data_IF_265221917776
#
_entry.id   IF_265221917776
#
_cell.length_a   1.000
_cell.length_b   1.000
_cell.length_c   1.000
_cell.angle_alpha   90.00
_cell.angle_beta   90.00
_cell.angle_gamma   90.00
#
_symmetry.space_group_name_H-M   'P 1'
#
loop_
_entity.id
_entity.type
_entity.pdbx_description
1 polymer ?
#
# COMPACT_ATOMS: atom_id res chain seq x y z
N UNK A 1 41.37 51.37 -12.66
CA UNK A 1 40.23 51.07 -11.27
C UNK A 1 39.02 50.68 -11.68
N UNK A 2 38.74 48.72 -11.91
CA UNK A 2 37.16 48.74 -12.22
C UNK A 2 36.68 48.74 -10.90
N UNK A 3 35.21 49.21 -10.99
CA UNK A 3 34.46 49.31 -9.82
C UNK A 3 33.77 47.80 -9.51
N UNK A 4 33.41 47.28 -8.37
CA UNK A 4 32.96 46.31 -8.23
C UNK A 4 31.50 45.96 -8.55
N UNK A 5 30.97 45.20 -9.85
CA UNK A 5 29.75 44.62 -9.64
C UNK A 5 28.96 44.24 -8.76
N UNK A 6 28.01 44.42 -8.11
CA UNK A 6 27.14 43.98 -6.89
C UNK A 6 26.01 43.13 -7.85
N UNK A 7 26.24 41.99 -7.39
CA UNK A 7 25.08 41.10 -8.43
C UNK A 7 24.26 40.99 -6.74
N UNK A 8 23.09 41.00 -7.76
CA UNK A 8 21.92 40.67 -7.40
C UNK A 8 21.78 39.32 -6.39
N UNK A 9 21.75 39.10 -5.39
CA UNK A 9 21.58 38.30 -4.43
C UNK A 9 19.88 37.66 -4.97
N UNK A 10 19.93 36.26 -5.46
CA UNK A 10 18.82 35.82 -5.84
C UNK A 10 17.94 35.14 -4.17
N UNK A 11 16.55 35.39 -4.02
CA UNK A 11 16.12 34.88 -2.56
C UNK A 11 16.33 33.55 -2.54
N UNK A 12 17.12 32.65 -1.33
CA UNK A 12 17.11 31.79 -0.77
C UNK A 12 15.97 30.93 -0.63
N UNK A 13 15.00 30.11 -1.24
CA UNK A 13 14.14 29.85 -1.01
C UNK A 13 14.15 29.32 0.54
N UNK A 14 13.78 29.23 1.64
CA UNK A 14 13.48 28.90 2.71
C UNK A 14 12.53 27.71 2.63
N UNK A 15 13.28 26.50 2.62
CA UNK A 15 13.39 25.25 2.60
C UNK A 15 11.84 24.75 3.80
N UNK A 16 10.43 24.69 2.73
CA UNK A 16 9.34 24.85 3.48
C UNK A 16 9.32 23.39 4.23
N UNK A 17 8.91 23.48 5.73
CA UNK A 17 8.11 22.98 6.35
C UNK A 17 8.53 20.96 5.68
N UNK A 18 9.45 20.35 6.10
CA UNK A 18 9.64 18.65 5.98
C UNK A 18 8.83 18.41 7.19
N UNK A 19 7.80 17.91 7.01
CA UNK A 19 6.95 17.40 7.98
C UNK A 19 8.20 16.34 8.26
N UNK A 20 8.20 16.24 9.33
CA UNK A 20 9.13 14.96 10.52
C UNK A 20 8.80 13.68 10.47
N UNK A 21 9.21 12.62 9.59
CA UNK A 21 8.68 11.34 8.91
C UNK A 21 8.25 11.07 10.76
N UNK A 22 7.36 10.16 10.66
CA UNK A 22 6.98 9.77 12.14
C UNK A 22 7.43 8.73 12.38
N UNK A 23 7.97 7.83 13.81
CA UNK A 23 8.19 6.76 14.17
C UNK A 23 8.15 5.59 13.42
N UNK A 24 6.56 5.39 13.06
CA UNK A 24 6.43 4.10 12.62
C UNK A 24 6.34 4.23 11.04
N UNK A 25 6.27 5.64 10.39
CA UNK A 25 7.02 5.55 8.73
C UNK A 25 8.21 5.30 8.66
N UNK A 26 9.37 5.77 10.06
CA UNK A 26 10.72 5.37 9.43
C UNK A 26 10.81 4.09 9.97
N UNK A 27 10.55 3.16 10.97
CA UNK A 27 10.95 2.08 11.07
C UNK A 27 9.70 1.01 9.98
N UNK A 28 8.48 1.30 9.97
CA UNK A 28 7.72 0.83 8.48
C UNK A 28 8.45 1.33 7.34
N UNK A 29 9.54 1.74 6.64
CA UNK A 29 10.31 1.91 5.57
C UNK A 29 11.10 1.21 5.33
N UNK A 30 11.96 1.23 7.19
CA UNK A 30 13.26 0.11 7.19
C UNK A 30 12.47 -1.37 6.85
N UNK A 31 11.26 -1.88 7.29
CA UNK A 31 11.03 -3.38 7.60
C UNK A 31 10.29 -3.26 6.12
N UNK A 32 9.65 -2.66 5.54
CA UNK A 32 9.34 -2.75 3.88
C UNK A 32 10.55 -2.84 2.93
N UNK A 33 11.45 -2.14 3.37
CA UNK A 33 12.60 -2.51 1.90
C UNK A 33 13.29 -3.88 2.53
N UNK A 34 13.31 -4.14 4.01
CA UNK A 34 14.17 -5.69 3.94
C UNK A 34 12.97 -6.92 3.45
N UNK A 35 11.35 -6.97 3.82
CA UNK A 35 10.50 -7.47 2.93
C UNK A 35 10.88 -7.38 1.75
N UNK A 36 10.78 -6.61 0.81
CA UNK A 36 10.67 -6.62 -1.00
C UNK A 36 9.58 -5.90 -0.87
N UNK A 37 8.61 -5.56 -0.12
CA UNK A 37 7.20 -4.96 -0.22
C UNK A 37 7.16 -3.84 -0.79
N UNK A 38 6.46 -3.67 -2.21
CA UNK A 38 6.27 -2.65 -2.66
C UNK A 38 5.11 -1.74 -2.03
N UNK A 39 3.94 -2.20 -1.29
CA UNK A 39 3.22 -1.20 -0.75
C UNK A 39 4.02 -0.81 0.89
N UNK A 40 4.67 -0.02 1.12
CA UNK A 40 5.44 0.52 1.92
C UNK A 40 4.25 0.93 3.04
N UNK A 41 3.28 1.68 2.64
CA UNK A 41 2.06 1.94 3.67
C UNK A 41 1.42 1.13 4.41
N UNK A 42 1.25 -0.08 4.02
CA UNK A 42 0.80 -1.08 4.19
C UNK A 42 1.96 -1.90 5.88
N UNK A 43 2.93 -2.24 5.67
CA UNK A 43 4.20 -1.88 6.27
C UNK A 43 4.42 -0.85 7.58
N UNK A 44 4.18 0.62 7.60
CA UNK A 44 3.80 1.63 8.22
C UNK A 44 2.66 1.53 9.10
N UNK A 45 1.57 0.71 8.68
CA UNK A 45 0.26 0.96 9.28
C UNK A 45 0.30 -0.39 10.32
N UNK A 46 0.74 -1.34 9.72
CA UNK A 46 1.31 -2.76 10.78
C UNK A 46 2.23 -1.93 12.01
N UNK A 47 2.89 -0.69 11.65
CA UNK A 47 4.38 -0.58 13.00
C UNK A 47 3.10 -0.02 13.72
N UNK A 48 2.58 1.55 13.31
CA UNK A 48 1.28 2.22 13.42
C UNK A 48 0.87 1.37 14.51
N UNK A 49 -0.34 0.38 14.12
CA UNK A 49 -1.12 -0.33 14.83
C UNK A 49 -0.69 -1.45 16.03
N UNK A 50 0.34 -2.05 15.56
CA UNK A 50 1.04 -3.33 16.39
C UNK A 50 1.81 -3.17 17.26
N UNK A 51 2.43 -1.95 16.56
CA UNK A 51 3.85 -1.41 17.36
C UNK A 51 5.05 -2.54 16.70
N UNK A 52 6.62 -1.68 16.81
CA UNK A 52 7.78 -2.05 16.61
C UNK A 52 7.88 -3.02 17.04
N UNK A 53 7.87 -3.46 18.05
CA UNK A 53 8.64 -4.81 18.85
C UNK A 53 7.80 -5.75 18.04
N UNK A 54 6.76 -6.02 18.39
CA UNK A 54 5.97 -7.23 17.57
C UNK A 54 6.19 -7.27 16.29
N UNK A 55 6.27 -6.10 15.37
CA UNK A 55 6.76 -6.11 13.91
C UNK A 55 7.98 -6.38 13.30
N UNK A 56 8.54 -6.07 14.62
CA UNK A 56 10.23 -6.35 14.48
C UNK A 56 10.70 -8.58 14.74
N UNK A 57 9.65 -8.66 15.96
CA UNK A 57 9.75 -9.94 16.35
C UNK A 57 9.13 -10.73 15.24
N UNK A 58 8.37 -10.47 14.46
CA UNK A 58 7.67 -11.29 13.30
C UNK A 58 8.35 -11.24 11.87
N UNK A 59 9.43 -9.61 11.72
CA UNK A 59 9.95 -9.89 10.67
C UNK A 59 11.38 -11.10 11.27
N UNK A 60 11.71 -11.19 12.05
CA UNK A 60 13.26 -11.76 12.69
C UNK A 60 12.92 -13.38 12.49
N UNK A 61 11.07 -13.66 12.77
CA UNK A 61 10.84 -14.79 12.68
C UNK A 61 10.58 -15.71 11.02
N UNK A 62 10.42 -14.09 10.50
CA UNK A 62 9.80 -14.51 8.56
C UNK A 62 11.30 -14.83 8.42
N UNK A 63 12.52 -13.99 8.63
CA UNK A 63 13.44 -14.40 8.15
C UNK A 63 14.42 -15.54 8.62
N UNK A 64 14.03 -16.21 9.62
CA UNK A 64 14.68 -17.55 10.00
C UNK A 64 14.24 -18.49 9.56
N UNK A 65 12.83 -18.27 8.93
CA UNK A 65 11.73 -19.05 8.63
C UNK A 65 12.87 -19.76 6.97
N UNK A 66 12.82 -18.40 6.27
CA UNK A 66 13.40 -18.12 5.17
C UNK A 66 14.99 -18.75 4.98
N UNK A 67 15.51 -18.47 6.02
CA UNK A 67 17.21 -19.15 6.34
C UNK A 67 17.25 -21.06 5.91
N UNK A 68 16.29 -21.65 6.98
CA UNK A 68 15.65 -22.52 7.33
C UNK A 68 15.03 -23.13 5.74
N UNK A 69 15.15 -22.80 4.99
CA UNK A 69 14.15 -23.17 3.80
C UNK A 69 12.70 -23.77 4.06
N UNK A 70 12.53 -23.05 5.27
CA UNK A 70 10.69 -23.31 5.76
C UNK A 70 10.08 -22.22 4.93
N UNK A 71 9.72 -22.42 3.17
CA UNK A 71 9.28 -21.28 2.84
C UNK A 71 7.48 -21.77 3.18
N UNK A 72 6.73 -20.51 3.59
CA UNK A 72 5.35 -20.92 3.81
C UNK A 72 4.94 -20.56 2.24
N UNK A 73 3.58 -21.68 1.73
CA UNK A 73 3.28 -22.19 0.61
C UNK A 73 1.68 -21.19 0.66
N UNK A 74 1.45 -21.23 -0.92
CA UNK A 74 0.36 -20.43 -0.94
C UNK A 74 -0.78 -21.70 -1.11
N UNK A 75 -2.12 -21.63 -0.99
CA UNK A 75 -2.98 -22.39 -1.06
C UNK A 75 -2.96 -23.48 -2.15
N UNK A 76 -2.20 -22.94 -3.51
CA UNK A 76 -1.69 -23.16 -4.90
C UNK A 76 -0.61 -24.00 -4.44
N UNK A 77 0.42 -24.05 -3.84
CA UNK A 77 1.42 -24.53 -3.58
C UNK A 77 2.38 -24.10 -3.96
N UNK A 78 2.36 -22.74 -4.09
CA UNK A 78 3.51 -21.60 -4.61
C UNK A 78 3.95 -21.04 -3.37
N UNK A 79 5.50 -20.96 -3.61
CA UNK A 79 6.84 -20.44 -2.19
C UNK A 79 5.76 -18.82 -2.35
N UNK A 80 5.61 -18.72 -1.11
CA UNK A 80 5.18 -17.14 -0.66
C UNK A 80 6.85 -16.57 -0.70
N UNK A 81 6.39 -15.44 -1.49
CA UNK A 81 7.25 -13.98 -0.86
C UNK A 81 7.74 -13.81 -0.05
N UNK A 82 8.99 -12.77 0.74
CA UNK A 82 9.45 -12.81 1.86
C UNK A 82 8.28 -11.94 2.81
N UNK A 83 7.68 -10.75 2.06
CA UNK A 83 6.26 -10.05 2.54
C UNK A 83 5.38 -10.81 2.41
N UNK A 84 4.95 -11.74 1.73
CA UNK A 84 3.70 -12.77 1.73
C UNK A 84 4.40 -13.93 3.19
N UNK A 85 4.70 -14.09 3.34
CA UNK A 85 5.10 -15.11 4.54
C UNK A 85 5.11 -13.98 5.51
N UNK A 86 5.62 -13.02 5.82
CA UNK A 86 5.77 -11.79 6.85
C UNK A 86 4.00 -11.62 7.34
N UNK A 87 3.41 -11.49 6.04
CA UNK A 87 1.74 -11.06 6.44
C UNK A 87 0.70 -12.28 6.69
N UNK A 88 1.22 -13.76 6.61
CA UNK A 88 0.86 -14.59 6.84
C UNK A 88 0.82 -15.10 8.49
N UNK A 89 2.38 -14.48 8.88
CA UNK A 89 2.80 -14.83 10.29
C UNK A 89 2.31 -13.80 11.51
N UNK A 90 2.13 -12.45 10.62
CA UNK A 90 1.12 -11.49 11.24
C UNK A 90 -0.42 -11.90 11.34
N UNK A 91 -1.24 -12.39 10.46
CA UNK A 91 -2.88 -12.75 10.45
C UNK A 91 -2.93 -13.82 11.90
N UNK A 92 -1.52 -14.73 11.81
CA UNK A 92 -1.56 -16.14 13.23
C UNK A 92 -1.83 -14.88 14.33
N UNK A 93 -0.83 -13.90 14.60
CA UNK A 93 -0.29 -12.86 15.74
C UNK A 93 -1.43 -11.73 16.17
N UNK A 94 -2.10 -11.50 15.22
CA UNK A 94 -3.11 -10.36 15.34
C UNK A 94 -4.36 -10.83 15.14
N UNK A 95 -5.40 -9.67 16.55
CA UNK A 95 -6.76 -10.10 16.12
C UNK A 95 -6.85 -10.24 14.58
N UNK A 96 -8.32 -10.26 14.35
CA UNK A 96 -8.83 -10.12 12.69
C UNK A 96 -9.83 -8.71 12.93
N UNK A 97 -10.30 -7.88 13.72
CA UNK A 97 -10.22 -6.46 13.49
C UNK A 97 -8.81 -5.63 13.52
N UNK A 98 -7.71 -5.81 13.68
CA UNK A 98 -6.20 -5.18 13.89
C UNK A 98 -5.87 -5.66 12.41
N UNK A 99 -5.97 -7.04 11.66
CA UNK A 99 -5.66 -7.28 10.40
C UNK A 99 -6.99 -6.47 9.77
N UNK A 100 -7.88 -6.43 9.40
CA UNK A 100 -8.85 -5.49 8.89
C UNK A 100 -8.70 -3.94 8.86
N UNK A 101 -7.77 -3.32 9.89
CA UNK A 101 -7.55 -2.13 9.82
C UNK A 101 -6.45 -1.90 9.07
N UNK A 102 -5.99 -2.60 9.43
CA UNK A 102 -4.48 -2.91 8.38
C UNK A 102 -4.64 -2.06 6.91
N UNK A 103 -5.53 -3.15 6.37
CA UNK A 103 -6.13 -3.21 5.16
C UNK A 103 -7.13 -2.32 4.80
N UNK A 104 -7.55 -1.66 5.69
CA UNK A 104 -8.98 -0.62 5.24
C UNK A 104 -8.90 0.08 4.07
N UNK A 105 -7.67 1.32 4.63
CA UNK A 105 -7.47 2.21 3.49
C UNK A 105 -6.84 2.06 1.81
N UNK A 106 -6.48 0.36 1.89
CA UNK A 106 -6.44 0.07 0.90
C UNK A 106 -7.46 -0.23 -0.17
N UNK A 107 -8.56 -0.73 1.13
CA UNK A 107 -9.71 -1.39 -0.08
C UNK A 107 -11.12 0.06 -0.45
N UNK A 108 -10.65 0.97 0.67
CA UNK A 108 -11.13 2.53 0.31
C UNK A 108 -10.56 3.20 -0.27
N UNK A 109 -9.29 2.87 -1.40
CA UNK A 109 -8.54 3.79 -2.66
C UNK A 109 -8.66 2.89 -3.52
N UNK A 110 -8.80 1.35 -3.17
CA UNK A 110 -9.40 0.56 -4.64
C UNK A 110 -10.73 0.72 -4.80
N UNK A 111 -11.77 1.21 -3.80
CA UNK A 111 -13.03 1.62 -4.31
C UNK A 111 -13.07 2.77 -4.93
N UNK A 112 -12.26 3.92 -4.44
CA UNK A 112 -12.50 5.44 -4.86
C UNK A 112 -12.08 5.07 -6.60
N UNK A 113 -10.62 4.57 -6.23
CA UNK A 113 -10.32 3.96 -7.96
C UNK A 113 -11.32 3.62 -9.07
N UNK A 114 -11.91 2.76 -8.52
CA UNK A 114 -13.40 1.58 -9.07
C UNK A 114 -14.67 2.91 -9.41
N UNK A 115 -14.68 3.79 -8.81
CA UNK A 115 -15.91 4.61 -8.84
C UNK A 115 -15.37 5.98 -9.56
N UNK A 116 -14.41 6.32 -9.48
CA UNK A 116 -13.48 7.07 -10.50
C UNK A 116 -13.62 7.03 -12.40
N UNK A 117 -13.08 5.51 -12.15
CA UNK A 117 -13.31 4.74 -13.89
C UNK A 117 -14.22 4.97 -13.89
N UNK A 118 -15.60 4.49 -13.48
CA UNK A 118 -16.76 4.23 -14.06
C UNK A 118 -17.44 5.52 -14.38
N UNK A 119 -17.19 6.45 -13.58
CA UNK A 119 -17.85 8.20 -14.01
C UNK A 119 -16.61 8.49 -15.17
N UNK A 120 -15.17 8.52 -15.05
CA UNK A 120 -14.88 9.08 -16.15
C UNK A 120 -15.34 7.79 -17.61
N UNK A 121 -15.79 6.87 -17.43
CA UNK A 121 -15.91 6.07 -18.62
C UNK A 121 -17.39 6.48 -18.87
N UNK A 122 -18.50 6.63 -18.18
CA UNK A 122 -19.58 7.84 -18.44
C UNK A 122 -19.66 8.87 -19.23
N UNK A 123 -18.93 9.55 -18.29
CA UNK A 123 -18.54 10.68 -18.88
C UNK A 123 -18.01 10.86 -20.28
N UNK A 124 -16.78 10.15 -20.82
CA UNK A 124 -16.11 9.71 -21.80
C UNK A 124 -17.72 9.08 -23.06
N UNK A 125 -18.41 8.24 -22.53
CA UNK A 125 -19.99 7.51 -23.64
C UNK A 125 -20.54 8.44 -23.58
N UNK A 126 -20.71 9.61 -22.48
CA UNK A 126 -21.97 10.85 -22.66
C UNK A 126 -21.35 11.82 -23.73
N UNK A 127 -20.27 12.35 -23.79
CA UNK A 127 -19.47 13.35 -24.55
C UNK A 127 -19.38 12.88 -26.04
N UNK A 128 -19.24 11.60 -25.92
CA UNK A 128 -19.31 11.00 -27.30
C UNK A 128 -20.51 10.67 -27.99
N UNK A 129 -21.95 10.41 -27.04
CA UNK A 129 -23.20 10.97 -27.32
C UNK A 129 -23.46 12.05 -27.72
N UNK A 130 -23.14 13.01 -26.96
CA UNK A 130 -23.70 14.30 -27.12
C UNK A 130 -23.10 15.40 -27.80
N UNK A 131 -22.04 14.69 -28.71
CA UNK A 131 -21.35 15.54 -29.75
C UNK A 131 -19.98 16.51 -29.69
N UNK A 132 -19.52 16.22 -28.07
CA UNK A 132 -18.35 17.31 -27.48
C UNK A 132 -19.18 18.28 -26.85
N UNK A 133 -20.51 18.90 -26.77
CA UNK A 133 -20.77 19.70 -26.47
C UNK A 133 -20.72 20.33 -24.85
N UNK A 134 -20.37 19.31 -23.78
CA UNK A 134 -20.54 19.35 -22.73
C UNK A 134 -18.83 20.42 -22.23
N UNK A 135 -18.10 20.82 -23.12
CA UNK A 135 -16.78 21.39 -22.47
C UNK A 135 -17.19 23.13 -21.86
N UNK A 136 -17.95 23.21 -21.64
CA UNK A 136 -18.43 24.39 -20.68
C UNK A 136 -18.28 24.50 -19.53
N UNK A 137 -18.32 23.57 -18.51
CA UNK A 137 -17.91 23.80 -17.30
C UNK A 137 -16.35 23.24 -16.67
N UNK A 138 -15.52 24.47 -16.55
CA UNK A 138 -14.57 23.99 -15.72
C UNK A 138 -14.65 23.75 -14.44
N UNK A 139 -14.40 22.37 -14.29
CA UNK A 139 -14.17 22.46 -12.40
C UNK A 139 -13.09 22.14 -12.52
N UNK A 140 -12.07 22.78 -12.32
CA UNK A 140 -10.60 22.94 -12.35
C UNK A 140 -9.47 22.23 -10.85
N UNK A 141 -8.74 21.59 -11.17
CA UNK A 141 -8.32 20.71 -11.07
C UNK A 141 -7.65 20.50 -9.51
N UNK A 142 -7.64 18.94 -8.97
CA UNK A 142 -6.92 18.86 -7.93
C UNK A 142 -5.66 17.51 -8.82
N UNK A 143 -4.37 18.49 -9.41
CA UNK A 143 -3.43 17.46 -9.91
C UNK A 143 -2.73 16.87 -8.69
N UNK A 144 -2.52 15.90 -8.70
CA UNK A 144 -0.96 14.91 -8.83
C UNK A 144 -0.94 13.70 -9.68
N UNK A 145 -0.58 14.38 -10.23
CA UNK A 145 0.07 13.74 -11.54
C UNK A 145 1.49 13.05 -11.03
N UNK A 146 1.52 11.83 -11.43
CA UNK A 146 3.28 11.33 -11.18
C UNK A 146 2.65 9.88 -11.78
N UNK A 147 3.31 9.62 -12.70
CA UNK A 147 3.07 8.65 -13.86
C UNK A 147 4.28 7.67 -13.79
N UNK A 148 4.43 6.68 -13.37
CA UNK A 148 5.35 5.34 -13.09
C UNK A 148 4.67 4.16 -13.53
N UNK A 149 5.49 3.68 -14.92
CA UNK A 149 5.57 2.42 -15.65
C UNK A 149 4.42 1.34 -15.97
N UNK A 150 4.22 1.10 -16.65
CA UNK A 150 3.19 -0.16 -17.28
C UNK A 150 3.75 -1.32 -17.10
N UNK A 151 3.45 -2.17 -15.45
CA UNK A 151 3.21 -3.53 -16.28
C UNK A 151 1.94 -4.08 -16.38
N UNK A 152 1.65 -4.38 -17.50
CA UNK A 152 0.95 -5.36 -17.98
C UNK A 152 0.05 -6.38 -17.36
N UNK A 153 -0.46 -6.00 -16.40
CA UNK A 153 -1.16 -7.15 -15.74
C UNK A 153 -2.85 -7.66 -16.02
N UNK A 154 -2.29 -8.96 -16.64
CA UNK A 154 -3.63 -9.69 -17.36
C UNK A 154 -4.83 -9.89 -16.10
N UNK A 155 -5.78 -9.14 -15.88
CA UNK A 155 -6.63 -9.26 -14.84
C UNK A 155 -7.86 -10.16 -15.41
N UNK A 156 -7.35 -11.60 -14.90
CA UNK A 156 -8.43 -12.70 -14.88
C UNK A 156 -8.93 -12.58 -13.43
N UNK A 157 -10.43 -12.79 -13.37
CA UNK A 157 -11.28 -12.91 -12.32
C UNK A 157 -11.18 -13.95 -11.81
N UNK A 158 -10.07 -14.18 -10.96
CA UNK A 158 -9.64 -14.97 -10.13
C UNK A 158 -9.84 -14.28 -8.60
N UNK A 159 -10.52 -15.34 -8.04
CA UNK A 159 -11.12 -15.24 -6.26
C UNK A 159 -9.75 -15.23 -6.09
N UNK A 160 -9.39 -13.84 -5.16
CA UNK A 160 -8.09 -13.28 -4.09
C UNK A 160 -7.87 -14.38 -2.84
N UNK A 161 -6.70 -15.39 -3.60
CA UNK A 161 -6.35 -16.61 -2.86
C UNK A 161 -5.98 -16.00 -1.57
N UNK A 162 -5.71 -14.63 -1.33
CA UNK A 162 -5.28 -14.43 0.05
C UNK A 162 -7.01 -14.65 0.88
N UNK A 163 -8.01 -14.73 0.77
CA UNK A 163 -9.10 -14.41 0.97
C UNK A 163 -9.70 -15.70 1.09
N UNK A 164 -9.52 -16.75 0.37
CA UNK A 164 -10.01 -18.34 1.03
C UNK A 164 -10.23 -18.51 2.15
N UNK A 165 -11.57 -18.65 2.52
CA UNK A 165 -12.19 -18.73 3.60
C UNK A 165 -12.04 -19.94 4.59
N UNK A 166 -10.98 -19.94 5.42
CA UNK A 166 -10.84 -21.06 5.91
C UNK A 166 -11.68 -21.06 6.79
N UNK A 167 -12.78 -22.07 6.66
CA UNK A 167 -13.78 -22.22 7.89
C UNK A 167 -13.26 -22.10 9.66
N UNK A 168 -13.91 -21.22 9.89
CA UNK A 168 -13.13 -20.90 11.16
C UNK A 168 -14.00 -21.48 12.49
N UNK A 169 -15.14 -22.49 11.70
CA UNK A 169 -16.28 -22.63 12.60
C UNK A 169 -15.55 -24.41 13.11
N UNK A 170 -14.13 -24.52 13.66
CA UNK A 170 -13.80 -25.52 14.30
C UNK A 170 -12.75 -25.77 15.24
N UNK A 171 -13.46 -25.29 16.47
CA UNK A 171 -12.64 -24.92 17.43
C UNK A 171 -13.26 -24.91 18.96
N UNK A 172 -14.09 -25.33 19.21
CA UNK A 172 -14.95 -25.54 20.60
C UNK A 172 -15.44 -26.90 20.18
N UNK A 173 -15.04 -27.79 20.76
CA UNK A 173 -15.55 -28.47 21.96
C UNK A 173 -14.35 -29.57 21.95
N UNK A 174 -13.13 -29.46 23.65
CA UNK A 174 -12.72 -30.61 24.21
C UNK A 174 -12.38 -30.22 25.80
N UNK A 175 -13.29 -29.99 26.13
CA UNK A 175 -13.23 -30.26 27.73
C UNK A 175 -13.68 -31.37 27.97
N UNK A 176 -12.84 -32.11 29.27
CA UNK A 176 -12.68 -33.41 29.68
C UNK A 176 -14.05 -34.43 29.61
#
# INVERSE_FOLDING_TARGET
MPQPTTQPQLPRHKNGNRKKQSHAQRVGRELARVLGERKIHLVVRVVALIGERLARSVLAETLSMQKQGLTLKTVTGRPRTLGGAFFTLLKERVTKETYKEIYALEDQKKKEMKKCKVRAARIKTENALMGGFSTQLHLDDDESKEDEEDGEVNDAPGEDPRFIERDWSDHEMMDE
#
